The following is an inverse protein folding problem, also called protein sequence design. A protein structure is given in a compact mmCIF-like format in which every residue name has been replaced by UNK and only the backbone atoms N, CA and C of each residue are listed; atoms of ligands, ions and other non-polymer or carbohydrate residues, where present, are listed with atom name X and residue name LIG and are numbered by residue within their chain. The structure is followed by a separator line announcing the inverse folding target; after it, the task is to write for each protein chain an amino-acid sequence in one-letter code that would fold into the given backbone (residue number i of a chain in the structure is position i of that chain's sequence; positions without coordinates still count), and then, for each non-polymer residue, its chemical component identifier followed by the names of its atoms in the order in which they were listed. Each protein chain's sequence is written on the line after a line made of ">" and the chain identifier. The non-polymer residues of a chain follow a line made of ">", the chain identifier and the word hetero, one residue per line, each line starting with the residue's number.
data_IF_052265072074
#
_entry.id   IF_052265072074
#
_cell.length_a   1.000
_cell.length_b   1.000
_cell.length_c   1.000
_cell.angle_alpha   90.00
_cell.angle_beta   90.00
_cell.angle_gamma   90.00
#
_symmetry.space_group_name_H-M   'P 1'
#
loop_
_entity.id
_entity.type
_entity.pdbx_description
1 polymer ?
#
# COMPACT_ATOMS: atom_id res chain seq x y z
N UNK A 1 -4.06 -8.69 12.37
CA UNK A 1 -4.30 -9.56 13.30
C UNK A 1 -2.87 -9.64 14.75
N UNK A 2 -1.64 -9.72 14.22
CA UNK A 2 -0.65 -9.75 15.62
C UNK A 2 -0.54 -8.23 16.00
N UNK A 3 -0.46 -7.52 15.37
CA UNK A 3 -0.70 -5.83 15.95
C UNK A 3 -2.28 -5.64 17.11
N UNK A 4 -2.90 -6.46 16.89
CA UNK A 4 -3.79 -6.43 18.08
C UNK A 4 -3.42 -7.82 19.08
N UNK A 5 -3.24 -8.40 18.80
CA UNK A 5 -2.73 -9.70 19.85
C UNK A 5 -1.68 -8.79 20.69
N UNK A 6 -0.85 -8.41 19.97
CA UNK A 6 0.48 -7.39 20.79
C UNK A 6 -0.16 -6.52 21.36
N UNK A 7 -1.33 -5.66 21.04
CA UNK A 7 -1.78 -4.69 21.80
C UNK A 7 -2.56 -4.98 23.32
N UNK A 8 -3.35 -6.28 23.53
CA UNK A 8 -3.47 -7.21 23.94
C UNK A 8 -2.78 -7.86 24.96
N UNK A 9 -1.50 -7.97 24.85
CA UNK A 9 -0.28 -8.40 25.78
C UNK A 9 -0.04 -9.92 25.50
N UNK A 10 -0.82 -10.14 23.72
CA UNK A 10 -0.41 -11.97 23.90
C UNK A 10 0.22 -12.12 22.55
N UNK A 11 0.79 -13.15 22.51
CA UNK A 11 1.72 -13.72 21.17
C UNK A 11 0.53 -14.05 19.92
N UNK A 12 0.71 -14.14 18.41
CA UNK A 12 -0.09 -13.80 17.92
C UNK A 12 -0.89 -15.43 17.66
N UNK A 13 -0.08 -16.63 18.09
CA UNK A 13 -0.12 -18.24 18.30
C UNK A 13 -1.43 -18.42 19.43
N UNK A 14 -1.16 -17.46 20.65
CA UNK A 14 -1.89 -17.83 22.13
C UNK A 14 -2.95 -17.41 21.56
N UNK A 15 -3.39 -15.50 21.07
CA UNK A 15 -4.76 -15.26 20.62
C UNK A 15 -5.06 -15.54 19.55
N UNK A 16 -4.79 -16.49 18.52
CA UNK A 16 -5.57 -17.34 17.51
C UNK A 16 -6.18 -18.36 18.40
N UNK A 17 -5.80 -19.05 19.14
CA UNK A 17 -5.79 -20.32 20.28
C UNK A 17 -6.94 -19.85 20.83
N UNK A 18 -7.11 -18.60 21.71
CA UNK A 18 -8.20 -18.72 22.48
C UNK A 18 -9.46 -18.43 21.45
N UNK A 19 -9.23 -17.45 20.31
CA UNK A 19 -10.62 -17.50 19.24
C UNK A 19 -11.52 -18.23 18.69
N UNK A 20 -10.82 -20.02 19.64
CA UNK A 20 -11.34 -20.82 19.09
C UNK A 20 -12.12 -21.17 20.62
N UNK A 21 -12.34 -20.33 21.28
CA UNK A 21 -12.92 -20.79 22.33
C UNK A 21 -14.01 -20.03 23.17
N UNK A 22 -14.36 -18.80 21.64
CA UNK A 22 -15.24 -17.79 21.94
C UNK A 22 -16.82 -18.31 21.67
N UNK A 23 -17.87 -18.02 23.24
CA UNK A 23 -18.79 -18.22 22.75
C UNK A 23 -19.66 -17.87 21.80
N UNK A 24 -19.77 -16.08 21.98
CA UNK A 24 -20.30 -15.47 21.47
C UNK A 24 -18.82 -14.09 20.94
N UNK A 25 -18.95 -14.49 19.64
CA UNK A 25 -17.46 -13.59 19.02
C UNK A 25 -18.23 -12.48 18.22
N UNK A 26 -17.03 -11.24 19.00
CA UNK A 26 -17.76 -9.64 18.52
C UNK A 26 -18.19 -9.36 17.11
N UNK A 27 -19.12 -8.48 16.92
CA UNK A 27 -19.05 -8.51 15.43
C UNK A 27 -18.40 -6.94 15.33
N UNK A 28 -17.46 -7.14 14.42
CA UNK A 28 -16.50 -6.15 13.87
C UNK A 28 -17.09 -5.51 12.63
N UNK A 29 -18.08 -6.58 11.89
CA UNK A 29 -18.33 -6.44 10.38
C UNK A 29 -16.94 -6.71 9.71
N UNK A 30 -17.16 -6.14 8.46
CA UNK A 30 -16.19 -6.73 6.92
C UNK A 30 -14.90 -5.38 6.73
N UNK A 31 -14.75 -4.27 7.40
CA UNK A 31 -13.82 -3.58 7.73
C UNK A 31 -12.20 -3.90 7.56
N UNK A 32 -11.59 -3.47 6.69
CA UNK A 32 -10.55 -3.70 6.79
C UNK A 32 -10.02 -3.69 8.11
N UNK A 33 -8.95 -4.63 8.66
CA UNK A 33 -8.52 -4.10 10.21
C UNK A 33 -7.67 -3.14 10.49
N UNK A 34 -7.36 -1.94 9.73
CA UNK A 34 -6.73 -1.09 9.99
C UNK A 34 -7.82 0.21 10.27
N UNK A 35 -9.27 -0.21 10.27
CA UNK A 35 -10.60 0.63 11.22
C UNK A 35 -10.94 -0.31 12.10
N UNK A 36 -10.29 -0.67 12.28
CA UNK A 36 -11.42 -1.66 13.49
C UNK A 36 -10.55 -1.03 14.59
N UNK A 37 -9.84 -0.60 14.78
CA UNK A 37 -8.76 -0.49 16.39
C UNK A 37 -10.58 0.39 17.29
N UNK A 38 -11.25 1.54 16.83
CA UNK A 38 -12.31 1.47 17.53
C UNK A 38 -13.07 0.98 18.29
N UNK A 39 -13.59 -0.13 16.89
CA UNK A 39 -14.48 -1.18 17.46
C UNK A 39 -14.04 -2.21 18.56
N UNK A 40 -12.77 -2.44 18.26
CA UNK A 40 -11.99 -3.67 19.39
C UNK A 40 -11.82 -2.42 20.57
N UNK A 41 -11.63 -1.72 20.77
CA UNK A 41 -11.77 -0.97 21.93
C UNK A 41 -12.91 -0.57 22.74
N UNK A 42 -13.83 -0.24 21.72
CA UNK A 42 -15.43 -0.59 22.26
C UNK A 42 -15.62 -1.60 22.72
N UNK A 43 -15.69 -2.94 21.83
CA UNK A 43 -15.62 -4.46 22.21
C UNK A 43 -14.79 -4.17 24.52
N UNK A 44 -14.04 -3.95 24.12
CA UNK A 44 -13.48 -4.11 25.27
C UNK A 44 -14.11 -3.33 26.68
N UNK A 45 -14.32 -2.27 26.21
CA UNK A 45 -14.97 -1.51 27.22
C UNK A 45 -16.34 -1.74 27.58
N UNK A 46 -17.14 -2.41 26.55
CA UNK A 46 -18.31 -3.32 26.41
C UNK A 46 -17.90 -4.64 27.16
N UNK A 47 -16.93 -4.92 28.17
CA UNK A 47 -16.79 -6.05 28.50
C UNK A 47 -16.69 -7.45 28.06
N UNK A 48 -16.12 -7.23 26.69
CA UNK A 48 -16.22 -8.32 25.79
C UNK A 48 -14.96 -9.36 25.89
N UNK A 49 -14.83 -10.46 26.02
CA UNK A 49 -13.26 -11.40 26.58
C UNK A 49 -12.38 -10.84 25.75
N UNK A 50 -11.60 -11.38 25.58
CA UNK A 50 -10.83 -11.43 24.80
C UNK A 50 -10.84 -12.82 23.60
N UNK A 51 -11.37 -13.90 23.47
CA UNK A 51 -12.00 -15.20 22.87
C UNK A 51 -12.78 -14.39 22.24
N UNK A 52 -13.64 -13.45 22.45
CA UNK A 52 -14.63 -13.09 21.47
C UNK A 52 -14.38 -12.13 20.88
N UNK A 53 -13.46 -10.95 21.12
CA UNK A 53 -12.67 -10.11 20.12
C UNK A 53 -11.72 -10.88 19.05
N UNK A 54 -10.91 -12.18 19.48
CA UNK A 54 -10.49 -12.97 18.70
C UNK A 54 -10.90 -13.50 17.50
N UNK A 55 -12.22 -14.25 18.15
CA UNK A 55 -12.87 -14.55 16.95
C UNK A 55 -13.50 -13.94 16.07
N UNK A 56 -13.87 -12.50 16.62
CA UNK A 56 -14.76 -11.15 16.27
C UNK A 56 -13.80 -11.16 14.76
N UNK A 57 -12.43 -10.73 15.17
CA UNK A 57 -11.33 -10.19 14.42
C UNK A 57 -11.01 -11.05 13.63
N UNK A 58 -11.16 -12.86 13.58
CA UNK A 58 -10.81 -13.30 12.85
C UNK A 58 -12.03 -13.54 11.59
N UNK A 59 -13.29 -13.40 12.23
CA UNK A 59 -14.05 -13.56 11.11
C UNK A 59 -14.77 -12.70 10.34
N UNK A 60 -14.25 -11.15 10.98
CA UNK A 60 -13.78 -9.53 10.32
C UNK A 60 -12.80 -10.19 8.75
N UNK A 61 -11.86 -10.69 9.17
CA UNK A 61 -10.63 -11.02 8.47
C UNK A 61 -11.59 -11.86 7.08
N UNK A 62 -12.01 -12.68 7.60
CA UNK A 62 -12.86 -13.63 6.34
C UNK A 62 -13.23 -13.08 5.60
N UNK A 63 -14.37 -12.18 6.28
CA UNK A 63 -15.63 -11.69 5.59
C UNK A 63 -15.14 -10.40 4.74
N UNK A 64 -14.16 -9.95 4.70
CA UNK A 64 -13.35 -8.67 3.91
C UNK A 64 -13.14 -9.19 2.82
N UNK A 65 -12.04 -10.62 3.27
CA UNK A 65 -11.64 -11.54 2.15
C UNK A 65 -12.64 -11.94 1.23
N UNK A 66 -13.57 -12.42 1.66
CA UNK A 66 -14.61 -13.18 0.67
C UNK A 66 -15.45 -12.31 -0.12
N UNK A 67 -15.74 -11.02 0.58
CA UNK A 67 -16.61 -10.08 0.18
C UNK A 67 -16.69 -8.84 -0.12
N UNK A 68 -15.42 -8.27 0.12
CA UNK A 68 -14.58 -7.38 -0.42
C UNK A 68 -13.79 -7.38 -1.15
N UNK A 69 -13.03 -8.12 -1.17
CA UNK A 69 -11.96 -8.27 -2.22
C UNK A 69 -11.72 -9.50 -3.30
N UNK A 70 -12.67 -10.59 -2.70
CA UNK A 70 -13.17 -12.17 -3.94
C UNK A 70 -14.09 -11.30 -4.42
N UNK A 71 -15.37 -10.96 -3.69
CA UNK A 71 -16.61 -10.20 -4.30
C UNK A 71 -17.33 -11.50 -4.63
N UNK A 72 -17.37 -12.31 -3.85
CA UNK A 72 -18.16 -13.83 -3.82
C UNK A 72 -19.02 -13.05 -3.53
N UNK A 73 -20.84 -13.46 -4.04
CA UNK A 73 -22.11 -13.07 -3.69
C UNK A 73 -22.19 -14.43 -3.30
N UNK A 74 -22.11 -15.54 -2.77
CA UNK A 74 -22.21 -16.75 -2.02
C UNK A 74 -21.23 -17.81 -2.20
N UNK A 75 -20.97 -18.49 -1.05
CA UNK A 75 -19.82 -19.46 -0.42
C UNK A 75 -19.91 -20.19 -1.84
N UNK A 76 -21.34 -20.64 -2.43
CA UNK A 76 -20.96 -21.76 -3.40
C UNK A 76 -20.70 -21.51 -4.51
N UNK A 77 -20.00 -19.84 -4.95
CA UNK A 77 -19.65 -19.54 -5.92
C UNK A 77 -18.23 -20.38 -5.89
N UNK A 78 -17.52 -20.28 -4.78
CA UNK A 78 -15.80 -20.61 -4.55
C UNK A 78 -15.98 -21.82 -4.71
N UNK A 79 -17.05 -22.75 -5.18
CA UNK A 79 -17.49 -24.79 -5.00
C UNK A 79 -17.25 -25.22 -3.72
N UNK A 80 -17.04 -26.64 -3.91
CA UNK A 80 -16.89 -27.31 -2.50
C UNK A 80 -15.55 -27.68 -2.44
N UNK A 81 -14.64 -28.00 -3.08
CA UNK A 81 -12.72 -28.08 -3.31
C UNK A 81 -12.60 -27.21 -2.92
N UNK A 82 -12.35 -26.47 -1.78
CA UNK A 82 -11.56 -25.33 -1.59
C UNK A 82 -9.91 -25.43 -0.64
N UNK A 83 -8.88 -25.19 -1.28
CA UNK A 83 -7.42 -25.03 -0.96
C UNK A 83 -7.07 -24.33 -0.62
N UNK A 84 -7.14 -23.60 0.40
CA UNK A 84 -6.50 -22.54 1.19
C UNK A 84 -4.84 -22.54 1.20
N UNK A 85 -4.22 -21.16 1.27
CA UNK A 85 -2.94 -21.28 1.45
C UNK A 85 -2.47 -19.71 2.01
N UNK A 86 -1.44 -19.82 2.31
CA UNK A 86 -0.97 -18.99 2.83
C UNK A 86 -0.64 -18.37 4.32
N UNK A 87 0.48 -17.69 4.80
CA UNK A 87 0.55 -17.86 6.68
C UNK A 87 -0.41 -17.31 7.23
N UNK A 88 -1.28 -16.54 6.84
CA UNK A 88 -1.99 -16.19 7.82
C UNK A 88 -3.27 -17.43 8.06
N UNK A 89 -3.91 -18.48 7.07
CA UNK A 89 -3.98 -19.56 7.45
C UNK A 89 -3.25 -21.17 8.23
N UNK A 90 -2.30 -20.64 9.00
CA UNK A 90 -1.85 -20.95 9.89
C UNK A 90 -2.41 -20.74 11.23
N UNK A 91 -3.02 -19.24 11.76
CA UNK A 91 -4.08 -19.16 12.89
C UNK A 91 -5.13 -19.95 12.46
N UNK A 92 -5.68 -20.77 13.47
CA UNK A 92 -6.88 -21.45 13.61
C UNK A 92 -7.56 -20.89 13.49
N UNK A 93 -8.10 -20.09 14.28
CA UNK A 93 -9.04 -19.34 14.56
C UNK A 93 -9.70 -18.58 13.08
N UNK A 94 -8.57 -18.40 12.63
CA UNK A 94 -8.94 -17.40 10.78
C UNK A 94 -9.44 -18.93 9.93
N UNK A 95 -9.15 -19.92 10.15
CA UNK A 95 -9.39 -21.14 9.30
C UNK A 95 -10.36 -21.64 9.54
N UNK A 96 -10.49 -21.56 10.78
CA UNK A 96 -12.09 -21.90 11.41
C UNK A 96 -13.50 -20.99 11.08
N UNK A 97 -13.06 -19.84 10.95
CA UNK A 97 -13.89 -18.95 10.76
C UNK A 97 -14.35 -18.81 9.22
N UNK A 98 -12.78 -19.50 8.45
CA UNK A 98 -13.26 -19.59 6.99
C UNK A 98 -13.94 -20.72 6.77
N UNK A 99 -14.11 -21.78 7.03
CA UNK A 99 -15.16 -23.10 7.30
C UNK A 99 -16.22 -22.66 7.73
N UNK A 100 -16.14 -22.13 8.58
CA UNK A 100 -17.70 -22.04 9.24
C UNK A 100 -18.58 -21.19 8.07
N UNK A 101 -17.69 -19.81 7.33
CA UNK A 101 -18.42 -18.97 6.83
C UNK A 101 -18.84 -19.30 5.35
N UNK A 102 -17.86 -20.68 5.11
CA UNK A 102 -18.08 -21.33 3.88
C UNK A 102 -18.92 -22.50 3.86
N UNK A 103 -19.22 -23.30 5.41
CA UNK A 103 -20.19 -23.86 5.52
C UNK A 103 -19.14 -25.59 5.27
N UNK A 104 -18.11 -25.53 4.69
CA UNK A 104 -17.43 -26.97 4.29
C UNK A 104 -15.65 -26.31 4.89
N UNK A 105 -15.47 -27.62 5.23
CA UNK A 105 -14.15 -27.84 5.62
C UNK A 105 -13.24 -27.82 4.14
N UNK A 106 -12.19 -27.09 4.49
CA UNK A 106 -11.27 -26.68 3.70
C UNK A 106 -9.30 -27.42 3.80
N UNK A 107 -8.91 -27.52 2.49
CA UNK A 107 -7.89 -28.20 2.45
C UNK A 107 -6.52 -27.54 2.66
N UNK A 108 -5.92 -27.67 4.17
CA UNK A 108 -4.67 -26.46 4.08
C UNK A 108 -3.68 -27.70 4.06
N UNK A 109 -2.88 -27.26 2.93
CA UNK A 109 -1.42 -28.16 3.08
C UNK A 109 -0.58 -27.89 4.09
N UNK A 110 0.24 -28.66 4.46
CA UNK A 110 1.73 -28.41 5.88
C UNK A 110 2.50 -27.15 4.90
N UNK A 111 2.61 -26.90 3.77
CA UNK A 111 3.40 -25.91 3.05
C UNK A 111 2.53 -24.90 2.65
N UNK A 112 1.37 -24.17 3.55
CA UNK A 112 0.69 -23.50 2.97
C UNK A 112 1.36 -22.07 3.04
N UNK A 113 2.19 -21.61 4.01
CA UNK A 113 2.98 -20.67 4.09
C UNK A 113 4.01 -20.16 2.65
N UNK A 114 4.17 -21.50 2.00
CA UNK A 114 5.25 -21.73 0.87
C UNK A 114 4.82 -22.17 -0.10
N UNK A 115 3.25 -21.97 -0.64
CA UNK A 115 2.69 -22.30 -1.72
C UNK A 115 3.16 -21.65 -2.99
N UNK A 116 2.79 -19.75 -2.47
CA UNK A 116 3.02 -19.45 -3.05
C UNK A 116 4.23 -19.46 -3.81
N UNK A 117 5.55 -19.43 -3.05
CA UNK A 117 6.94 -19.71 -3.65
C UNK A 117 7.34 -20.94 -4.23
N UNK A 118 6.73 -21.95 -3.98
CA UNK A 118 6.77 -23.38 -5.01
C UNK A 118 5.96 -22.59 -6.15
N UNK A 119 4.49 -22.41 -6.40
CA UNK A 119 4.02 -22.01 -7.54
C UNK A 119 5.07 -21.01 -8.33
N UNK A 120 5.85 -20.09 -7.69
CA UNK A 120 6.55 -19.12 -8.60
C UNK A 120 8.25 -20.19 -9.23
N UNK A 121 8.18 -21.42 -8.43
CA UNK A 121 9.10 -21.48 -8.70
C UNK A 121 8.99 -22.55 -9.95
N UNK A 122 8.01 -23.46 -9.69
CA UNK A 122 7.28 -24.11 -11.04
C UNK A 122 7.00 -23.27 -12.21
N UNK A 123 6.35 -21.68 -12.06
CA UNK A 123 6.26 -20.81 -13.33
C UNK A 123 7.87 -20.59 -14.02
N UNK A 124 8.58 -20.18 -12.92
CA UNK A 124 9.69 -20.03 -13.05
C UNK A 124 10.70 -21.32 -13.83
N UNK A 125 10.59 -22.21 -13.66
CA UNK A 125 10.95 -23.60 -14.29
C UNK A 125 10.29 -23.41 -15.75
N UNK A 126 8.98 -22.97 -15.73
CA UNK A 126 8.04 -23.55 -17.05
C UNK A 126 8.54 -22.97 -18.36
N UNK A 127 8.97 -20.84 -17.52
CA UNK A 127 9.57 -20.05 -18.40
C UNK A 127 10.86 -20.21 -18.82
N UNK A 128 11.46 -20.39 -18.01
CA UNK A 128 12.90 -21.08 -18.44
C UNK A 128 13.62 -22.01 -19.54
N UNK A 129 12.73 -22.84 -19.22
CA UNK A 129 12.61 -24.07 -20.15
C UNK A 129 14.39 -25.31 -19.45
N UNK A 130 14.28 -25.66 -20.11
CA UNK A 130 15.15 -27.03 -19.60
C UNK A 130 16.70 -26.78 -19.88
N UNK A 131 17.26 -25.64 -20.44
CA UNK A 131 18.65 -25.07 -20.42
C UNK A 131 19.09 -23.86 -19.61
N UNK A 132 18.30 -23.60 -18.91
CA UNK A 132 18.63 -22.22 -18.37
C UNK A 132 19.56 -22.76 -17.48
N UNK A 133 20.35 -21.83 -16.51
CA UNK A 133 21.68 -21.83 -16.07
C UNK A 133 20.92 -20.93 -14.73
N UNK A 134 21.21 -21.50 -13.59
CA UNK A 134 20.44 -20.44 -12.86
C UNK A 134 21.42 -19.50 -12.24
N UNK A 135 21.27 -18.35 -11.61
CA UNK A 135 22.30 -17.53 -11.33
C UNK A 135 22.35 -17.33 -9.88
N UNK A 136 21.83 -18.40 -8.88
CA UNK A 136 21.72 -18.22 -7.68
C UNK A 136 23.49 -18.65 -7.14
N UNK A 137 23.74 -17.92 -6.33
CA UNK A 137 25.75 -18.26 -5.76
C UNK A 137 25.70 -19.94 -5.30
N UNK A 138 26.71 -20.25 -5.93
CA UNK A 138 26.77 -21.98 -5.33
C UNK A 138 27.27 -21.86 -3.87
N UNK A 139 27.21 -22.84 -2.80
CA UNK A 139 27.49 -22.93 -1.77
C UNK A 139 28.89 -22.43 -1.12
N UNK A 140 30.25 -23.02 -2.50
CA UNK A 140 31.39 -22.21 -2.11
C UNK A 140 31.53 -20.67 -2.31
N UNK A 141 30.70 -20.30 -3.00
CA UNK A 141 30.53 -18.55 -3.61
C UNK A 141 29.70 -17.88 -2.58
N UNK A 142 28.72 -18.67 -2.04
CA UNK A 142 27.76 -18.02 -0.35
C UNK A 142 29.14 -18.12 0.77
N UNK A 143 30.23 -18.62 0.83
CA UNK A 143 31.00 -18.88 1.94
C UNK A 143 32.32 -18.19 1.64
N UNK A 144 32.03 -17.47 0.52
CA UNK A 144 33.17 -16.72 0.43
C UNK A 144 32.45 -15.15 -0.02
N UNK A 145 31.05 -15.09 0.21
CA UNK A 145 30.31 -13.60 0.13
C UNK A 145 30.35 -12.41 1.07
N UNK A 146 30.88 -11.24 0.59
CA UNK A 146 30.82 -10.42 1.56
C UNK A 146 30.52 -9.37 1.24
N UNK A 147 29.61 -8.46 1.84
CA UNK A 147 29.26 -7.17 1.65
C UNK A 147 29.54 -6.24 2.84
N UNK A 148 29.68 -5.03 1.81
CA UNK A 148 30.08 -3.61 3.02
C UNK A 148 28.45 -2.84 3.09
N UNK A 149 27.70 -2.42 3.94
CA UNK A 149 26.42 -1.64 3.75
C UNK A 149 27.33 -0.36 4.61
N UNK A 150 26.34 0.66 3.80
CA UNK A 150 26.29 1.94 4.15
C UNK A 150 25.36 2.66 3.98
N UNK A 151 25.37 3.39 4.99
CA UNK A 151 24.32 4.80 4.94
C UNK A 151 24.99 6.11 4.52
N UNK A 152 24.51 6.79 3.60
CA UNK A 152 24.40 7.88 2.78
C UNK A 152 23.30 8.86 2.56
N UNK A 153 22.99 9.82 2.90
CA UNK A 153 21.89 11.02 2.82
C UNK A 153 21.99 11.57 1.29
N UNK A 154 20.90 11.06 0.24
CA UNK A 154 21.25 11.47 -1.43
C UNK A 154 21.21 13.13 -0.90
N UNK A 155 21.88 13.74 -2.22
CA UNK A 155 22.12 15.21 -2.06
C UNK A 155 21.21 15.85 -3.37
N UNK A 156 21.01 14.59 -4.14
CA UNK A 156 20.61 15.20 -5.25
C UNK A 156 19.33 15.60 -5.46
N UNK A 157 18.34 16.14 -4.08
CA UNK A 157 17.18 17.20 -4.35
C UNK A 157 16.80 17.29 -2.83
N UNK A 158 15.88 18.38 -2.85
CA UNK A 158 15.39 18.53 -1.59
C UNK A 158 14.65 17.38 -0.63
N UNK A 159 14.53 16.21 -1.67
CA UNK A 159 13.92 15.21 -0.72
C UNK A 159 15.37 14.33 0.46
N UNK A 160 16.19 14.84 0.18
CA UNK A 160 17.33 13.89 1.38
C UNK A 160 17.00 12.55 1.21
N UNK A 161 17.37 11.65 1.02
CA UNK A 161 16.94 10.46 1.09
C UNK A 161 18.07 9.52 1.35
N UNK A 162 17.26 9.11 2.54
CA UNK A 162 18.46 7.68 3.64
C UNK A 162 18.56 6.90 2.02
N UNK A 163 20.00 6.84 2.08
CA UNK A 163 20.23 5.72 0.93
C UNK A 163 20.65 4.63 1.73
N UNK A 164 20.85 3.34 1.63
CA UNK A 164 21.48 2.71 2.14
C UNK A 164 22.42 1.66 0.24
N UNK A 165 23.30 1.89 0.82
CA UNK A 165 24.13 1.41 -0.11
C UNK A 165 25.04 0.43 -0.22
N UNK A 166 24.67 -1.09 -0.18
CA UNK A 166 25.24 -2.30 -0.51
C UNK A 166 26.22 -2.37 -1.45
N UNK A 167 27.71 -3.06 -1.16
CA UNK A 167 28.90 -2.97 -2.24
C UNK A 167 29.57 -4.22 -1.79
N UNK A 168 29.13 -5.18 -2.72
CA UNK A 168 29.52 -6.80 -2.57
C UNK A 168 30.83 -7.17 -3.57
N UNK A 169 31.66 -7.82 -3.09
CA UNK A 169 32.98 -8.38 -3.09
C UNK A 169 33.42 -7.96 -4.55
N UNK A 170 32.50 -8.28 -5.43
CA UNK A 170 32.80 -8.05 -6.94
C UNK A 170 33.02 -6.46 -7.71
N UNK A 171 32.50 -5.84 -6.34
CA UNK A 171 32.42 -4.18 -6.68
C UNK A 171 31.25 -4.03 -7.12
N UNK A 172 30.11 -4.69 -7.43
CA UNK A 172 28.37 -4.14 -7.34
C UNK A 172 28.32 -3.48 -6.49
N UNK A 173 27.16 -2.86 -6.59
CA UNK A 173 26.23 -1.33 -5.93
C UNK A 173 25.09 -2.19 -5.68
N UNK A 174 24.31 -2.16 -4.99
CA UNK A 174 22.88 -2.08 -4.89
C UNK A 174 22.59 -0.56 -3.74
N UNK A 175 21.37 -0.31 -4.39
CA UNK A 175 21.19 1.18 -3.59
C UNK A 175 20.02 0.96 -3.49
N UNK A 176 19.15 1.11 -2.17
CA UNK A 176 17.61 1.05 -1.75
C UNK A 176 17.83 2.15 -0.93
N UNK A 177 15.96 2.57 -0.16
CA UNK A 177 15.63 3.89 0.69
C UNK A 177 15.54 5.05 -0.57
N UNK A 178 16.34 4.85 -2.03
CA UNK A 178 16.08 5.75 -2.72
C UNK A 178 14.22 5.99 -3.35
N UNK A 179 13.97 7.21 -3.43
CA UNK A 179 12.26 8.11 -3.95
C UNK A 179 12.25 7.77 -5.39
N UNK A 180 13.80 8.18 -6.21
CA UNK A 180 13.59 8.12 -7.66
C UNK A 180 15.25 7.53 -8.48
N UNK A 181 15.21 7.40 -9.35
CA UNK A 181 16.21 6.58 -10.28
C UNK A 181 17.73 7.04 -10.23
N UNK A 182 17.65 8.45 -10.04
CA UNK A 182 18.72 9.24 -9.75
C UNK A 182 19.97 8.60 -9.00
N UNK A 183 20.44 7.85 -7.67
CA UNK A 183 21.11 7.63 -7.24
C UNK A 183 21.53 6.45 -7.71
N UNK A 184 21.20 5.55 -8.66
CA UNK A 184 21.24 4.42 -9.21
C UNK A 184 21.59 4.60 -10.49
N UNK A 185 21.02 5.42 -11.46
CA UNK A 185 21.31 6.00 -12.51
C UNK A 185 22.27 6.81 -12.98
N UNK A 186 22.49 7.86 -12.21
CA UNK A 186 23.55 9.21 -12.31
C UNK A 186 22.80 10.17 -13.11
N UNK A 187 21.36 9.74 -13.93
CA UNK A 187 20.68 10.25 -14.65
C UNK A 187 19.49 11.52 -13.98
N UNK A 188 19.43 12.77 -14.09
CA UNK A 188 18.16 13.20 -13.82
C UNK A 188 16.65 12.12 -14.23
N UNK A 189 15.52 12.52 -13.29
CA UNK A 189 14.35 11.94 -14.28
C UNK A 189 14.14 12.70 -15.28
N UNK A 190 13.87 11.77 -16.64
CA UNK A 190 13.48 11.86 -18.08
C UNK A 190 12.35 13.77 -17.83
N UNK A 191 13.21 14.43 -18.11
CA UNK A 191 12.62 15.61 -18.44
C UNK A 191 11.21 15.58 -19.01
N UNK A 192 11.16 15.04 -20.03
CA UNK A 192 9.84 13.98 -21.13
C UNK A 192 8.59 13.63 -20.30
N UNK A 193 8.91 13.18 -19.06
CA UNK A 193 7.90 12.77 -18.69
C UNK A 193 7.18 12.97 -17.23
N UNK A 194 8.04 14.31 -16.80
CA UNK A 194 7.81 14.99 -16.04
C UNK A 194 6.59 15.80 -16.26
N UNK A 195 5.39 15.00 -16.19
CA UNK A 195 4.14 15.99 -16.18
C UNK A 195 4.01 16.72 -15.44
N UNK A 196 4.07 16.99 -13.99
CA UNK A 196 4.02 17.72 -12.98
C UNK A 196 4.91 19.42 -13.67
N UNK A 197 5.85 19.30 -14.15
CA UNK A 197 6.44 20.60 -14.36
C UNK A 197 5.64 21.41 -15.41
N UNK A 198 5.15 20.07 -16.59
CA UNK A 198 4.61 20.33 -18.11
C UNK A 198 2.70 21.20 -17.63
N UNK A 199 2.29 20.69 -16.59
CA UNK A 199 0.98 21.39 -15.76
C UNK A 199 1.55 21.90 -14.95
N UNK A 200 2.17 22.47 -14.40
CA UNK A 200 2.83 24.30 -13.91
C UNK A 200 2.92 25.03 -14.41
N UNK A 201 3.30 24.58 -15.98
CA UNK A 201 3.77 25.62 -17.26
C UNK A 201 2.40 26.02 -17.64
N UNK A 202 1.61 25.06 -17.85
CA UNK A 202 -0.08 25.66 -18.14
C UNK A 202 -0.37 26.26 -17.38
N UNK A 203 -0.22 25.58 -16.00
CA UNK A 203 -1.11 26.85 -15.17
C UNK A 203 -0.52 28.14 -14.90
N UNK A 204 1.08 28.53 -14.87
CA UNK A 204 1.33 29.61 -15.32
C UNK A 204 0.89 30.77 -16.58
N UNK A 205 0.62 30.03 -17.34
CA UNK A 205 -0.09 30.49 -18.79
C UNK A 205 -1.24 31.26 -18.61
N UNK A 206 -1.84 30.85 -17.55
CA UNK A 206 -3.40 31.24 -17.07
C UNK A 206 -3.38 32.64 -16.21
N UNK A 207 -1.92 32.42 -15.38
CA UNK A 207 -1.91 33.14 -14.50
C UNK A 207 -0.99 34.52 -15.11
N UNK A 208 -0.49 34.60 -15.71
CA UNK A 208 0.18 35.38 -16.60
C UNK A 208 -0.75 35.72 -17.87
N UNK A 209 -1.90 35.81 -18.34
CA UNK A 209 -2.59 36.18 -18.99
C UNK A 209 -3.03 37.50 -18.81
N UNK A 210 -2.94 38.08 -20.41
CA UNK A 210 -2.80 39.61 -19.99
C UNK A 210 -4.52 39.67 -19.84
N UNK A 211 -4.42 41.22 -19.10
CA UNK A 211 -6.17 41.50 -18.74
C UNK A 211 -6.83 42.06 -20.23
N UNK A 212 -8.29 41.95 -19.79
CA UNK A 212 -8.87 42.02 -21.38
C UNK A 212 -8.87 43.39 -21.37
N UNK A 213 -8.81 43.95 -22.99
CA UNK A 213 -8.99 44.92 -23.64
C UNK A 213 -9.69 46.19 -22.46
N UNK A 214 -10.64 45.85 -22.19
CA UNK A 214 -11.93 46.66 -21.65
C UNK A 214 -12.83 45.81 -20.10
N UNK A 215 -11.89 46.05 -18.64
CA UNK A 215 -12.29 44.62 -17.64
C UNK A 215 -13.33 45.48 -17.28
N UNK A 216 -14.27 44.80 -16.90
CA UNK A 216 -15.72 45.72 -15.80
C UNK A 216 -15.09 45.58 -14.40
N UNK A 217 -14.50 44.78 -14.22
CA UNK A 217 -13.70 44.71 -12.86
C UNK A 217 -12.66 43.39 -12.37
N UNK A 218 -12.28 43.67 -11.38
CA UNK A 218 -11.41 42.60 -11.11
C UNK A 218 -11.43 41.61 -9.76
N UNK A 219 -11.32 40.17 -10.44
CA UNK A 219 -11.60 39.10 -9.45
C UNK A 219 -10.29 38.51 -8.82
N UNK A 220 -10.15 38.62 -7.31
CA UNK A 220 -9.07 37.41 -6.83
C UNK A 220 -9.37 36.61 -6.56
N UNK A 221 -8.46 35.41 -7.87
CA UNK A 221 -8.46 33.76 -7.37
C UNK A 221 -7.42 33.22 -6.70
N UNK A 222 -7.79 33.16 -5.08
CA UNK A 222 -6.63 32.78 -4.16
C UNK A 222 -6.33 30.90 -4.96
N UNK A 223 -4.84 31.23 -5.34
CA UNK A 223 -4.28 30.15 -5.43
C UNK A 223 -4.21 28.92 -4.42
N UNK A 224 -4.90 28.22 -3.61
CA UNK A 224 -4.90 27.32 -3.15
C UNK A 224 -5.59 26.09 -3.29
N UNK A 225 -5.08 24.45 -2.43
CA UNK A 225 -6.23 23.64 -2.71
C UNK A 225 -6.66 23.72 -3.79
N UNK A 226 -7.68 22.99 -4.24
CA UNK A 226 -8.52 22.77 -5.39
C UNK A 226 -8.68 23.81 -6.59
N UNK A 227 -8.50 25.19 -5.90
CA UNK A 227 -8.63 26.26 -6.68
C UNK A 227 -7.33 26.54 -7.95
N UNK A 228 -5.96 25.73 -7.17
CA UNK A 228 -4.88 25.54 -8.23
C UNK A 228 -4.95 24.89 -9.40
N UNK A 229 -6.06 23.77 -9.15
CA UNK A 229 -6.07 22.76 -10.44
C UNK A 229 -7.43 23.64 -11.03
N UNK A 230 -8.23 24.15 -10.67
CA UNK A 230 -9.43 24.85 -11.06
C UNK A 230 -9.01 26.35 -12.06
N UNK A 231 -8.34 26.89 -11.80
CA UNK A 231 -7.63 28.01 -12.63
C UNK A 231 -7.97 27.91 -13.87
N UNK A 232 -7.55 27.06 -14.95
CA UNK A 232 -8.14 27.67 -16.22
C UNK A 232 -9.82 27.51 -15.86
N UNK A 233 -10.34 26.74 -15.85
CA UNK A 233 -11.87 26.91 -15.37
C UNK A 233 -12.52 28.65 -15.14
N UNK A 234 -11.68 28.76 -13.98
CA UNK A 234 -12.32 29.94 -13.48
C UNK A 234 -12.01 31.40 -14.11
N UNK A 235 -10.77 31.28 -14.53
CA UNK A 235 -9.66 32.02 -15.32
C UNK A 235 -11.04 32.46 -16.59
N UNK A 236 -10.88 30.99 -17.50
CA UNK A 236 -11.27 31.41 -18.83
C UNK A 236 -13.29 32.28 -18.48
N UNK A 237 -13.41 31.78 -17.45
CA UNK A 237 -14.86 32.05 -16.97
C UNK A 237 -15.11 33.57 -16.86
N UNK A 238 -14.76 34.14 -15.94
CA UNK A 238 -14.46 35.31 -15.78
C UNK A 238 -14.24 36.46 -16.70
N UNK A 239 -12.92 36.23 -17.30
CA UNK A 239 -12.50 36.76 -18.76
C UNK A 239 -13.56 36.97 -19.79
N UNK A 240 -14.25 35.34 -19.73
CA UNK A 240 -15.77 35.66 -20.90
C UNK A 240 -16.69 36.92 -20.31
N UNK A 241 -16.58 37.07 -19.40
CA UNK A 241 -17.45 38.06 -18.93
C UNK A 241 -16.60 39.50 -18.79
N UNK A 242 -15.99 39.74 -19.17
CA UNK A 242 -15.10 40.85 -19.15
C UNK A 242 -14.02 41.68 -17.91
N UNK A 243 -13.95 40.14 -17.00
CA UNK A 243 -13.81 40.31 -15.86
C UNK A 243 -11.90 40.07 -15.45
N UNK A 244 -11.14 41.18 -15.10
CA UNK A 244 -9.46 40.89 -15.03
C UNK A 244 -9.42 39.51 -14.02
N UNK A 245 -8.95 38.84 -13.90
CA UNK A 245 -8.67 38.14 -13.04
C UNK A 245 -7.34 38.22 -12.56
N UNK A 246 -6.62 38.57 -11.37
CA UNK A 246 -5.07 38.60 -10.35
C UNK A 246 -5.34 37.11 -9.56
N UNK A 247 -3.53 37.13 -9.37
CA UNK A 247 -3.61 36.40 -8.16
C UNK A 247 -3.53 36.79 -6.84
N UNK A 248 -4.05 36.23 -6.05
CA UNK A 248 -4.29 36.63 -4.31
C UNK A 248 -3.05 37.41 -3.97
N UNK A 249 -3.53 38.66 -3.59
CA UNK A 249 -2.05 39.25 -2.86
C UNK A 249 -0.96 38.49 -1.84
N UNK A 250 -1.57 37.49 -1.25
CA UNK A 250 -1.27 36.62 0.06
C UNK A 250 -0.04 35.07 -0.88
N UNK A 251 -0.58 35.11 -2.18
CA UNK A 251 0.10 33.55 -2.79
C UNK A 251 1.54 34.28 -3.60
N UNK A 252 1.97 35.84 -3.62
CA UNK A 252 3.07 36.64 -3.92
C UNK A 252 3.55 36.34 -3.27
N UNK A 253 3.93 36.13 -1.58
CA UNK A 253 4.76 36.41 -0.30
C UNK A 253 5.10 35.10 0.13
N UNK A 254 5.12 34.35 -0.59
CA UNK A 254 5.29 32.74 -0.15
C UNK A 254 6.09 32.27 -1.45
N UNK A 255 6.53 32.75 -2.51
CA UNK A 255 7.69 32.16 -4.05
C UNK A 255 9.10 32.55 -3.35
#
# INVERSE_FOLDING_TARGET
>A
LQTFAQALGYDVKEFAALGLFADKPVDLGSRCTVFMNSSVKQAQKDGASIENISAGLSISVVKNALYKVIRASSPEELGRNIVVQGGTFYNEAVLRAFEKEMGVNVIRPDIAGLMGAYGAALYGKAKAGAHARSTVLTQLELEHFSQKVNTVQCQGCGNHCQLTVNVFADGKRFISGNRCDKPVTGKANNEDLDLYAYKLKLIEEYRNAPAPASPRGNIGIPLCLNMYELLPFWHTLFTSCLLYTSPSPRDTERS
#
